data_IF_230317922288
#
_entry.id   IF_230317922288
#
_cell.length_a   1.000
_cell.length_b   1.000
_cell.length_c   1.000
_cell.angle_alpha   90.00
_cell.angle_beta   90.00
_cell.angle_gamma   90.00
#
_symmetry.space_group_name_H-M   'P 1'
#
loop_
_entity.id
_entity.type
_entity.pdbx_description
1 polymer ?
#
# COMPACT_ATOMS: atom_id res chain seq x y z
N UNK A 1 43.78 28.07 -12.28
CA UNK A 1 42.96 27.53 -13.54
C UNK A 1 41.64 26.73 -12.75
N UNK A 2 40.35 27.05 -13.12
CA UNK A 2 39.21 26.10 -12.74
C UNK A 2 39.58 24.61 -12.14
N UNK A 3 39.23 24.02 -11.48
CA UNK A 3 37.38 24.27 -11.14
C UNK A 3 37.35 24.12 -9.69
N UNK A 4 37.03 25.08 -8.65
CA UNK A 4 36.04 24.86 -7.86
C UNK A 4 34.50 24.39 -8.22
N UNK A 5 33.38 23.30 -7.36
CA UNK A 5 32.12 23.20 -7.51
C UNK A 5 32.36 21.68 -7.60
N UNK A 6 32.62 20.91 -6.44
CA UNK A 6 31.49 20.10 -5.89
C UNK A 6 30.70 20.79 -4.76
N UNK A 7 29.70 21.54 -4.81
CA UNK A 7 28.76 22.18 -3.99
C UNK A 7 27.67 21.14 -3.93
N UNK A 8 28.25 20.17 -2.86
CA UNK A 8 27.27 19.34 -2.51
C UNK A 8 25.89 19.94 -1.77
N UNK A 9 24.96 19.84 -2.62
CA UNK A 9 23.64 20.54 -2.21
C UNK A 9 22.74 19.72 -1.19
N UNK A 10 23.44 19.09 -0.05
CA UNK A 10 22.36 18.54 0.79
C UNK A 10 21.66 19.57 1.33
N UNK A 11 20.53 20.26 0.29
CA UNK A 11 19.37 21.48 1.11
C UNK A 11 18.51 20.28 1.89
N UNK A 12 18.78 20.45 2.80
CA UNK A 12 17.59 20.63 4.06
C UNK A 12 16.41 20.14 3.97
N UNK A 13 16.38 18.83 3.52
CA UNK A 13 14.56 17.42 3.88
C UNK A 13 15.48 17.42 5.20
N UNK A 14 14.54 18.25 6.00
CA UNK A 14 14.23 18.47 7.30
C UNK A 14 14.17 16.84 7.92
N UNK A 15 15.59 16.71 8.65
CA UNK A 15 14.99 15.21 8.95
C UNK A 15 13.97 14.85 9.16
N UNK A 16 13.47 15.45 10.03
CA UNK A 16 11.84 15.35 10.82
C UNK A 16 10.97 14.69 9.56
N UNK A 17 10.80 15.64 8.66
CA UNK A 17 9.58 15.41 8.10
C UNK A 17 10.35 14.47 7.11
N UNK A 18 11.10 13.81 6.72
CA UNK A 18 11.49 12.65 6.08
C UNK A 18 10.73 11.43 7.15
N UNK A 19 11.26 11.70 8.45
CA UNK A 19 10.84 10.89 9.51
C UNK A 19 9.08 10.90 9.57
N UNK A 20 8.43 11.59 9.88
CA UNK A 20 7.23 12.03 9.48
C UNK A 20 6.36 11.31 8.81
N UNK A 21 7.11 11.36 7.36
CA UNK A 21 6.34 10.58 6.51
C UNK A 21 6.38 9.09 5.81
N UNK A 22 7.84 8.90 6.74
CA UNK A 22 8.03 7.34 6.83
C UNK A 22 7.17 6.89 7.85
N UNK A 23 6.69 7.40 9.25
CA UNK A 23 5.87 7.14 9.74
C UNK A 23 4.36 6.77 9.55
N UNK A 24 3.92 8.10 8.65
CA UNK A 24 2.19 7.86 8.12
C UNK A 24 2.93 6.54 7.17
N UNK A 25 3.66 6.21 6.14
CA UNK A 25 3.33 5.15 5.22
C UNK A 25 3.68 3.66 5.96
N UNK A 26 4.13 3.58 7.20
CA UNK A 26 4.09 2.67 7.85
C UNK A 26 2.94 2.57 8.66
N UNK A 27 2.30 3.42 8.87
CA UNK A 27 1.12 2.92 9.51
C UNK A 27 -0.33 2.96 8.57
N UNK A 28 -0.14 3.57 7.10
CA UNK A 28 -1.06 3.05 6.49
C UNK A 28 -0.33 1.15 5.65
N UNK A 29 0.65 1.07 5.60
CA UNK A 29 0.65 -0.52 5.42
C UNK A 29 0.04 -1.04 6.95
N UNK A 30 0.54 -0.78 7.85
CA UNK A 30 -0.02 -1.22 9.13
C UNK A 30 -2.08 -1.78 9.12
N UNK A 31 -2.53 -0.51 8.69
CA UNK A 31 -3.84 -0.44 8.61
C UNK A 31 -4.24 -1.19 7.60
N UNK A 32 -3.72 -1.49 5.91
CA UNK A 32 -3.93 -2.35 4.86
C UNK A 32 -3.75 -3.74 4.86
N UNK A 33 -2.34 -4.18 6.22
CA UNK A 33 -2.14 -5.06 6.24
C UNK A 33 -3.56 -5.75 7.43
N UNK A 34 -4.25 -5.32 8.26
CA UNK A 34 -5.49 -5.10 9.15
C UNK A 34 -6.00 -5.58 8.22
N UNK A 35 -6.79 -4.25 7.19
CA UNK A 35 -7.79 -4.79 6.52
C UNK A 35 -7.65 -6.17 6.01
N UNK A 36 -6.33 -6.42 4.56
CA UNK A 36 -6.76 -7.72 4.31
C UNK A 36 -6.48 -8.55 4.91
N UNK A 37 -6.15 -8.62 6.41
CA UNK A 37 -6.55 -9.86 7.14
C UNK A 37 -7.79 -10.12 7.31
N UNK A 38 -8.58 -8.98 7.57
CA UNK A 38 -9.66 -9.37 7.94
C UNK A 38 -10.56 -9.58 6.71
N UNK A 39 -10.10 -8.83 5.57
CA UNK A 39 -11.04 -9.85 4.10
C UNK A 39 -10.45 -10.80 4.19
N UNK A 40 -9.66 -11.48 4.11
CA UNK A 40 -8.83 -13.06 4.28
C UNK A 40 -9.57 -13.51 5.41
N UNK A 41 -10.46 -13.06 6.55
CA UNK A 41 -11.58 -13.91 7.30
C UNK A 41 -12.77 -13.62 7.10
N UNK A 42 -13.19 -13.50 5.92
CA UNK A 42 -14.03 -12.54 5.37
C UNK A 42 -14.63 -14.63 5.08
N UNK A 43 -15.39 -15.60 5.72
CA UNK A 43 -16.44 -16.26 5.18
C UNK A 43 -16.77 -16.24 4.03
N UNK A 44 -16.78 -17.00 2.82
CA UNK A 44 -17.64 -17.02 2.21
C UNK A 44 -19.27 -17.42 1.36
N UNK A 45 -19.46 -17.91 2.94
CA UNK A 45 -21.16 -17.04 3.32
C UNK A 45 -21.27 -15.57 3.65
N UNK A 46 -20.04 -14.74 4.20
CA UNK A 46 -20.52 -13.74 4.56
C UNK A 46 -20.26 -12.63 3.18
N UNK A 47 -19.65 -13.63 2.11
CA UNK A 47 -19.83 -12.79 0.73
C UNK A 47 -21.30 -12.83 -0.13
N UNK A 48 -22.26 -13.85 0.52
CA UNK A 48 -22.89 -14.05 0.10
C UNK A 48 -24.62 -13.04 0.34
N UNK A 49 -24.22 -12.84 1.49
CA UNK A 49 -25.05 -11.59 2.71
C UNK A 49 -24.61 -10.66 1.93
N UNK A 50 -23.63 -10.62 1.16
CA UNK A 50 -22.98 -9.37 0.64
C UNK A 50 -23.68 -9.13 -0.94
N UNK A 51 -24.19 -10.12 -1.44
CA UNK A 51 -24.80 -10.26 -2.88
C UNK A 51 -23.48 -10.54 -4.00
N UNK A 52 -22.39 -11.06 -3.42
CA UNK A 52 -21.86 -11.63 -4.03
C UNK A 52 -21.51 -13.18 -4.57
N UNK A 53 -22.05 -13.27 -5.72
CA UNK A 53 -21.77 -14.68 -5.94
C UNK A 53 -20.96 -15.49 -6.18
N UNK A 54 -20.30 -16.36 -5.21
CA UNK A 54 -18.53 -16.88 -5.68
C UNK A 54 -18.28 -17.53 -7.30
N UNK A 55 -19.24 -17.42 -7.96
CA UNK A 55 -19.38 -18.05 -9.37
C UNK A 55 -18.88 -16.59 -10.28
N UNK A 56 -19.32 -15.65 -9.55
CA UNK A 56 -18.91 -14.46 -10.32
C UNK A 56 -17.24 -14.05 -9.66
N UNK A 57 -17.03 -14.29 -8.76
CA UNK A 57 -15.78 -13.99 -7.86
C UNK A 57 -14.82 -14.75 -8.40
N UNK A 58 -15.03 -15.45 -8.42
CA UNK A 58 -14.09 -16.77 -9.47
C UNK A 58 -13.80 -16.92 -10.96
N UNK A 59 -14.78 -16.04 -11.46
CA UNK A 59 -14.92 -15.33 -12.51
C UNK A 59 -13.61 -14.47 -13.10
N UNK A 60 -13.79 -13.18 -12.05
CA UNK A 60 -13.24 -12.22 -12.07
C UNK A 60 -11.80 -12.31 -11.41
N UNK A 61 -11.22 -13.04 -10.61
CA UNK A 61 -9.93 -13.76 -10.03
C UNK A 61 -9.48 -14.41 -11.35
N UNK A 62 -9.92 -14.82 -12.32
CA UNK A 62 -9.37 -15.68 -13.11
C UNK A 62 -8.85 -14.29 -14.15
N UNK A 63 -9.37 -12.96 -14.48
CA UNK A 63 -9.00 -12.02 -15.08
C UNK A 63 -7.83 -11.82 -15.02
N UNK A 64 -6.53 -11.63 -16.19
CA UNK A 64 -5.39 -11.83 -16.48
C UNK A 64 -4.82 -10.38 -16.09
N UNK A 65 -5.32 -8.88 -15.15
CA UNK A 65 -5.39 -8.04 -14.32
C UNK A 65 -4.51 -8.47 -13.15
N UNK A 66 -5.47 -9.44 -12.56
CA UNK A 66 -5.23 -9.92 -10.80
C UNK A 66 -3.94 -10.69 -11.08
N UNK A 67 -3.21 -11.07 -11.94
CA UNK A 67 -2.13 -11.90 -12.18
C UNK A 67 -0.43 -11.04 -11.68
#
# INVERSE_FOLDING_TARGET
>A
MSTLILQQKWDGLSFKQVLSSAATTIQLWMDRQHQRKQLAKLEASQLVDMGLNVNQVSQEIKKPFWK
#
